data_IF_030267893188
#
_entry.id   IF_030267893188
#
_cell.length_a   1.000
_cell.length_b   1.000
_cell.length_c   1.000
_cell.angle_alpha   90.00
_cell.angle_beta   90.00
_cell.angle_gamma   90.00
#
_symmetry.space_group_name_H-M   'P 1'
#
loop_
_entity.id
_entity.type
_entity.pdbx_description
1 polymer ?
#
# COMPACT_ATOMS: atom_id res chain seq x y z
N UNK A 1 2.33 -8.70 -2.47
CA UNK A 1 2.83 -9.03 -3.82
C UNK A 1 2.16 -9.37 -4.88
N UNK A 2 1.11 -10.14 -4.81
CA UNK A 2 0.81 -10.03 -6.39
C UNK A 2 -0.33 -8.71 -7.12
N UNK A 3 -0.76 -7.87 -6.06
CA UNK A 3 -1.16 -6.76 -6.48
C UNK A 3 -0.50 -5.40 -6.86
N UNK A 4 0.71 -5.18 -6.39
CA UNK A 4 1.85 -4.38 -6.67
C UNK A 4 2.58 -4.75 -8.11
N UNK A 5 2.53 -6.11 -8.80
CA UNK A 5 3.33 -6.88 -9.78
C UNK A 5 1.64 -6.47 -10.70
N UNK A 6 0.57 -6.44 -10.82
CA UNK A 6 -0.56 -6.24 -11.73
C UNK A 6 -0.50 -4.90 -12.08
N UNK A 7 -0.05 -3.55 -10.73
CA UNK A 7 -0.11 -2.08 -10.94
C UNK A 7 0.73 -1.78 -11.80
N UNK A 8 2.11 -1.84 -11.21
CA UNK A 8 3.19 -1.54 -12.83
C UNK A 8 3.12 -2.24 -13.65
N UNK A 9 2.39 -3.52 -13.96
CA UNK A 9 2.43 -3.88 -15.67
C UNK A 9 1.27 -3.15 -16.14
N UNK A 10 -0.21 -2.51 -15.39
CA UNK A 10 -0.67 -1.39 -15.70
C UNK A 10 -0.16 0.06 -16.23
N UNK A 11 0.81 0.19 -15.51
CA UNK A 11 1.62 1.65 -15.33
C UNK A 11 2.37 1.56 -16.94
N UNK A 12 2.83 0.45 -16.82
CA UNK A 12 4.11 0.34 -18.11
C UNK A 12 3.33 0.08 -19.32
N UNK A 13 1.99 -0.58 -19.52
CA UNK A 13 1.08 -0.66 -20.14
C UNK A 13 0.53 0.39 -20.82
N UNK A 14 0.28 1.22 -20.09
CA UNK A 14 -0.07 3.11 -20.44
C UNK A 14 1.03 3.61 -21.11
N UNK A 15 2.28 3.66 -20.52
CA UNK A 15 3.24 4.04 -20.94
C UNK A 15 3.54 3.12 -22.30
N UNK A 16 3.53 2.23 -22.65
CA UNK A 16 3.56 1.48 -24.09
C UNK A 16 2.78 1.93 -25.17
N UNK A 17 1.48 1.60 -24.40
CA UNK A 17 0.36 2.12 -25.33
C UNK A 17 0.52 4.03 -25.66
N UNK A 18 1.00 5.08 -25.12
CA UNK A 18 1.20 6.56 -25.51
C UNK A 18 2.17 6.55 -26.34
N UNK A 19 3.32 5.32 -25.75
CA UNK A 19 4.42 5.89 -27.20
C UNK A 19 4.26 4.94 -28.27
N UNK A 20 3.47 3.93 -28.28
CA UNK A 20 3.31 3.36 -29.42
C UNK A 20 2.26 4.86 -30.41
N UNK A 21 1.12 5.33 -29.68
CA UNK A 21 0.54 6.43 -30.30
C UNK A 21 1.45 7.15 -30.94
N UNK A 22 2.13 7.84 -30.31
CA UNK A 22 3.13 9.03 -30.39
C UNK A 22 4.44 8.71 -31.83
N UNK A 23 4.77 7.39 -32.10
CA UNK A 23 5.74 6.86 -32.72
C UNK A 23 5.30 6.56 -34.40
N UNK A 24 3.48 6.18 -34.16
CA UNK A 24 2.83 5.87 -35.13
C UNK A 24 2.08 6.93 -35.55
N UNK A 25 2.09 8.40 -35.12
CA UNK A 25 1.87 9.87 -35.64
C UNK A 25 1.93 9.89 -36.93
N UNK A 26 3.63 10.23 -37.55
CA UNK A 26 4.27 10.47 -37.69
C UNK A 26 3.80 9.57 -39.10
N UNK A 27 3.52 8.50 -38.98
CA UNK A 27 3.56 7.12 -40.31
C UNK A 27 2.18 7.76 -40.96
N UNK A 28 1.03 7.88 -39.71
CA UNK A 28 -0.47 7.82 -40.17
C UNK A 28 -0.67 9.61 -41.14
N UNK A 29 -0.14 10.09 -40.31
CA UNK A 29 0.20 11.49 -41.32
C UNK A 29 1.21 11.91 -42.82
N UNK A 30 2.06 10.27 -42.29
CA UNK A 30 2.57 10.70 -44.07
C UNK A 30 1.32 9.56 -45.30
N UNK A 31 0.77 8.80 -44.87
CA UNK A 31 -0.17 8.11 -45.47
C UNK A 31 -1.47 8.96 -45.92
N UNK A 32 -1.60 9.83 -45.01
CA UNK A 32 -2.71 10.61 -45.51
C UNK A 32 -2.24 11.90 -46.22
N UNK A 33 -0.94 12.56 -45.90
CA UNK A 33 -0.59 13.23 -46.81
C UNK A 33 0.11 12.85 -48.54
N UNK A 34 0.14 11.62 -48.81
CA UNK A 34 0.77 11.54 -49.68
C UNK A 34 0.04 10.36 -50.62
N UNK A 35 -1.26 10.75 -50.72
CA UNK A 35 -2.45 9.88 -51.32
C UNK A 35 -1.91 7.97 -51.20
N UNK A 36 -1.98 7.61 -49.93
CA UNK A 36 -1.46 6.16 -49.49
C UNK A 36 -0.27 5.67 -49.95
N UNK A 37 1.09 6.25 -49.94
CA UNK A 37 2.75 6.16 -49.92
C UNK A 37 2.63 6.73 -48.78
N UNK A 38 3.95 5.57 -48.13
CA UNK A 38 4.75 6.38 -47.27
C UNK A 38 5.81 6.63 -47.44
N UNK A 39 5.93 8.46 -47.19
CA UNK A 39 7.30 8.70 -47.33
C UNK A 39 7.93 8.45 -45.90
N UNK A 40 9.19 8.06 -45.97
CA UNK A 40 9.68 7.39 -45.29
C UNK A 40 10.78 8.14 -44.44
N UNK A 41 11.38 9.10 -45.80
CA UNK A 41 12.02 10.53 -45.12
C UNK A 41 11.67 11.36 -44.21
N UNK A 42 10.36 11.45 -44.46
CA UNK A 42 9.35 12.49 -43.66
C UNK A 42 9.38 12.12 -42.07
N UNK A 43 8.58 10.84 -42.07
CA UNK A 43 8.69 10.06 -40.97
C UNK A 43 9.95 9.94 -40.58
N UNK A 44 11.45 9.26 -40.99
CA UNK A 44 12.05 9.29 -40.26
C UNK A 44 12.82 11.13 -39.77
N UNK A 45 12.53 12.51 -40.14
CA UNK A 45 13.16 13.79 -39.88
C UNK A 45 11.92 13.85 -38.79
N UNK A 46 10.78 13.61 -38.37
CA UNK A 46 9.77 13.34 -37.38
C UNK A 46 10.09 12.48 -36.04
N UNK A 47 10.53 11.83 -36.36
CA UNK A 47 11.15 10.36 -35.57
C UNK A 47 12.49 11.14 -34.56
N UNK A 48 13.48 11.68 -35.35
CA UNK A 48 14.77 12.27 -35.23
C UNK A 48 13.72 13.42 -34.19
N UNK A 49 13.57 13.86 -34.38
CA UNK A 49 12.27 15.55 -33.34
C UNK A 49 11.62 14.38 -32.49
N UNK A 50 10.99 13.43 -32.71
CA UNK A 50 10.65 12.97 -31.19
C UNK A 50 11.59 12.01 -30.13
N UNK A 51 12.56 11.19 -30.72
CA UNK A 51 13.56 10.94 -30.05
C UNK A 51 14.22 11.21 -28.66
N UNK A 52 14.52 12.70 -28.68
CA UNK A 52 15.07 13.58 -27.86
C UNK A 52 13.88 13.65 -26.56
N UNK A 53 12.82 13.72 -27.03
CA UNK A 53 11.87 13.35 -25.64
C UNK A 53 11.32 11.80 -25.45
N UNK A 54 11.65 10.74 -26.26
CA UNK A 54 11.69 10.09 -25.61
C UNK A 54 13.31 8.84 -24.55
N UNK A 55 13.58 9.73 -24.95
CA UNK A 55 15.52 9.82 -24.21
C UNK A 55 14.72 10.32 -22.94
N UNK A 56 14.46 11.49 -22.81
CA UNK A 56 14.13 12.43 -21.73
C UNK A 56 13.21 11.30 -20.34
N UNK A 57 12.13 10.67 -21.52
CA UNK A 57 11.01 10.10 -20.80
C UNK A 57 11.48 8.67 -20.25
N UNK A 58 12.48 8.05 -21.14
CA UNK A 58 13.11 6.98 -20.13
C UNK A 58 14.17 7.23 -19.35
N UNK A 59 14.83 8.02 -18.82
CA UNK A 59 15.73 8.15 -18.02
C UNK A 59 14.79 9.04 -17.06
N UNK A 60 14.07 9.98 -17.33
CA UNK A 60 12.91 10.07 -16.34
C UNK A 60 12.54 9.05 -15.18
N UNK A 61 12.15 8.22 -15.94
CA UNK A 61 10.96 7.47 -15.44
C UNK A 61 11.58 6.53 -14.70
N UNK A 62 12.65 6.11 -15.43
CA UNK A 62 13.11 4.95 -15.07
C UNK A 62 14.44 5.10 -13.55
N UNK A 63 14.92 6.34 -13.53
CA UNK A 63 16.19 6.97 -12.91
C UNK A 63 15.65 7.69 -12.32
N UNK A 64 14.94 9.55 -12.49
CA UNK A 64 15.39 10.48 -11.86
C UNK A 64 13.91 10.76 -11.04
N UNK A 65 12.62 9.72 -11.41
CA UNK A 65 11.36 10.10 -10.92
C UNK A 65 11.99 8.87 -9.68
N UNK A 66 11.92 7.65 -9.61
CA UNK A 66 12.16 7.00 -8.43
C UNK A 66 13.10 6.98 -7.64
N UNK A 67 14.32 7.38 -7.82
CA UNK A 67 15.73 7.97 -7.18
C UNK A 67 15.08 9.30 -6.60
N UNK A 68 14.63 9.93 -6.81
CA UNK A 68 14.32 11.42 -6.28
C UNK A 68 13.20 11.63 -6.02
N UNK A 69 12.01 11.95 -6.75
CA UNK A 69 10.52 12.27 -6.66
C UNK A 69 10.07 11.15 -5.43
N UNK A 70 9.87 9.99 -5.32
CA UNK A 70 9.31 9.16 -4.94
C UNK A 70 10.00 9.09 -3.25
N UNK A 71 11.57 9.49 -3.43
CA UNK A 71 12.19 9.30 -1.61
C UNK A 71 12.48 10.65 -1.30
N UNK A 72 10.77 11.84 -1.77
CA UNK A 72 10.66 13.02 -1.58
C UNK A 72 11.95 13.77 -1.20
N UNK A 73 13.08 13.76 -2.40
CA UNK A 73 14.13 14.44 -2.68
C UNK A 73 13.85 15.94 -3.66
N UNK A 74 12.45 16.77 -3.34
CA UNK A 74 12.24 17.69 -4.70
C UNK A 74 13.18 18.38 -5.09
N UNK A 75 14.12 19.13 -4.31
CA UNK A 75 15.18 19.80 -4.88
C UNK A 75 16.10 19.38 -6.09
N UNK A 76 16.68 17.94 -5.46
CA UNK A 76 17.20 17.10 -5.92
C UNK A 76 16.22 16.78 -7.68
N UNK A 77 15.48 16.53 -7.53
CA UNK A 77 14.54 16.02 -8.46
C UNK A 77 14.67 17.19 -9.70
N UNK A 78 14.02 18.41 -9.05
CA UNK A 78 13.93 19.72 -10.33
C UNK A 78 15.35 19.68 -10.59
N UNK A 79 16.46 19.95 -9.30
CA UNK A 79 17.58 20.23 -10.53
C UNK A 79 18.86 19.12 -11.75
N UNK A 80 17.65 18.12 -11.00
CA UNK A 80 18.35 16.43 -12.48
C UNK A 80 17.23 16.71 -13.08
N UNK A 81 16.26 16.95 -13.49
CA UNK A 81 15.46 16.70 -14.21
C UNK A 81 15.54 18.44 -14.91
N UNK A 82 15.58 19.80 -14.48
CA UNK A 82 16.31 20.31 -15.54
C UNK A 82 17.47 20.07 -16.44
N UNK A 83 18.60 19.45 -15.33
CA UNK A 83 19.34 19.24 -16.40
C UNK A 83 19.63 18.31 -17.24
N UNK A 84 18.77 17.24 -17.17
CA UNK A 84 18.83 16.30 -18.13
C UNK A 84 17.49 16.95 -18.99
N UNK A 85 16.66 17.82 -19.19
CA UNK A 85 15.95 18.43 -20.29
C UNK A 85 16.81 19.55 -20.86
N UNK A 86 17.61 20.39 -20.30
CA UNK A 86 18.23 21.36 -21.15
C UNK A 86 19.61 20.88 -21.77
N UNK A 87 20.19 19.94 -20.76
CA UNK A 87 21.57 19.26 -21.63
C UNK A 87 20.91 18.31 -22.95
N UNK A 88 19.69 17.91 -23.16
CA UNK A 88 19.66 17.03 -24.01
C UNK A 88 19.32 17.49 -25.34
N UNK A 89 18.83 19.07 -25.03
CA UNK A 89 18.12 19.57 -26.20
C UNK A 89 19.43 20.18 -26.32
N UNK A 90 20.39 21.05 -25.88
CA UNK A 90 21.51 21.58 -25.96
C UNK A 90 22.44 20.59 -26.74
N UNK A 91 22.61 19.42 -26.51
CA UNK A 91 23.08 18.42 -27.19
C UNK A 91 22.72 18.57 -28.77
N UNK A 92 21.14 18.12 -28.78
CA UNK A 92 20.87 17.98 -29.90
C UNK A 92 21.10 19.24 -30.88
N UNK A 93 20.62 20.80 -30.35
CA UNK A 93 21.27 22.12 -30.99
C UNK A 93 22.68 21.95 -31.29
N UNK A 94 23.47 21.53 -30.56
CA UNK A 94 24.73 21.20 -30.75
C UNK A 94 25.37 20.32 -31.89
N UNK A 95 24.75 19.25 -32.44
CA UNK A 95 24.72 17.97 -33.03
C UNK A 95 24.19 18.76 -34.63
N UNK A 96 22.91 19.28 -34.67
CA UNK A 96 22.39 19.89 -35.50
C UNK A 96 23.38 21.02 -36.10
N UNK A 97 23.86 21.92 -35.30
CA UNK A 97 24.44 22.95 -35.56
C UNK A 97 26.33 22.76 -36.75
N UNK A 98 26.68 21.71 -35.94
CA UNK A 98 28.50 21.25 -36.37
C UNK A 98 27.97 20.20 -36.74
N UNK A 99 27.13 19.05 -37.08
CA UNK A 99 27.62 18.11 -37.71
C UNK A 99 26.34 17.60 -38.96
N UNK A 100 25.57 18.25 -38.68
CA UNK A 100 24.13 18.33 -40.26
C UNK A 100 24.61 19.50 -41.30
N UNK A 101 24.48 20.76 -40.47
CA UNK A 101 24.59 21.31 -41.06
C UNK A 101 26.30 21.53 -42.36
N UNK A 102 27.10 21.31 -41.68
CA UNK A 102 28.43 20.67 -42.44
C UNK A 102 28.84 19.81 -43.47
N UNK A 103 27.87 18.50 -43.22
CA UNK A 103 27.24 18.21 -44.33
C UNK A 103 26.37 18.05 -45.53
N UNK A 104 25.57 18.80 -44.95
CA UNK A 104 24.67 18.85 -45.90
C UNK A 104 24.66 20.72 -47.06
N UNK A 105 25.07 21.08 -46.47
CA UNK A 105 25.53 22.83 -46.89
C UNK A 105 27.19 22.73 -47.21
N UNK A 106 28.21 21.68 -46.67
CA UNK A 106 29.19 21.92 -47.74
C UNK A 106 29.73 22.09 -49.23
N UNK A 107 28.30 22.66 -49.71
CA UNK A 107 28.65 22.83 -51.32
C UNK A 107 28.01 24.44 -51.47
N UNK A 108 27.64 24.95 -50.23
CA UNK A 108 26.32 26.51 -50.36
C UNK A 108 27.53 27.61 -50.15
N UNK A 109 27.67 28.69 -50.83
CA UNK A 109 28.14 30.03 -50.46
C UNK A 109 27.55 30.43 -49.29
N UNK A 110 28.95 30.65 -48.50
CA UNK A 110 28.71 31.68 -46.97
C UNK A 110 27.53 32.87 -47.16
N UNK A 111 27.13 33.55 -47.93
CA UNK A 111 26.07 34.06 -48.27
C UNK A 111 24.44 33.70 -47.97
N UNK A 112 24.73 32.29 -49.07
CA UNK A 112 23.28 31.43 -49.05
C UNK A 112 23.17 30.64 -47.71
N UNK A 113 24.23 30.21 -46.60
CA UNK A 113 24.01 29.61 -45.50
C UNK A 113 24.02 30.36 -44.57
N UNK A 114 24.63 31.74 -44.09
CA UNK A 114 23.93 32.86 -43.54
C UNK A 114 22.19 33.32 -43.77
N UNK A 115 21.58 33.48 -44.71
CA UNK A 115 20.50 33.92 -45.17
C UNK A 115 19.76 32.06 -44.76
N UNK A 116 20.27 31.58 -44.76
CA UNK A 116 19.57 30.03 -44.52
C UNK A 116 19.06 29.84 -42.59
N UNK A 117 20.52 29.88 -42.30
CA UNK A 117 20.78 30.14 -40.74
C UNK A 117 19.98 31.28 -40.07
N UNK A 118 19.56 32.48 -40.49
CA UNK A 118 18.94 33.75 -40.01
C UNK A 118 17.26 33.41 -40.57
N UNK A 119 17.24 32.38 -41.18
CA UNK A 119 15.65 31.98 -41.36
C UNK A 119 15.18 30.41 -40.12
N UNK A 120 16.49 30.20 -39.75
CA UNK A 120 16.41 29.41 -38.81
C UNK A 120 15.89 29.70 -37.66
N UNK A 121 14.58 29.42 -37.19
CA UNK A 121 14.04 30.00 -35.66
C UNK A 121 14.69 29.09 -34.49
N UNK A 122 16.04 28.71 -34.26
CA UNK A 122 16.59 27.81 -33.77
C UNK A 122 16.62 28.13 -32.29
N UNK A 123 16.77 29.56 -31.59
CA UNK A 123 16.58 30.04 -30.45
C UNK A 123 14.66 29.70 -29.73
N UNK A 124 13.93 30.44 -30.93
CA UNK A 124 12.51 29.77 -30.30
C UNK A 124 12.23 28.33 -30.53
N UNK A 125 12.48 27.75 -31.56
CA UNK A 125 12.31 26.20 -31.10
C UNK A 125 12.59 25.51 -29.45
N UNK A 126 13.86 26.11 -29.51
CA UNK A 126 14.82 25.38 -28.13
C UNK A 126 14.24 25.95 -26.99
N UNK A 127 13.40 27.01 -26.63
CA UNK A 127 12.66 27.57 -25.63
C UNK A 127 11.44 26.62 -25.64
N UNK A 128 10.95 26.34 -26.48
CA UNK A 128 9.51 25.23 -27.01
C UNK A 128 9.73 23.71 -26.81
N UNK A 129 11.14 23.29 -27.27
CA UNK A 129 11.19 22.20 -26.58
C UNK A 129 11.62 21.87 -25.19
N UNK A 130 12.15 22.43 -24.40
CA UNK A 130 12.56 22.90 -23.20
C UNK A 130 10.91 22.59 -22.20
N UNK A 131 10.18 23.83 -23.10
CA UNK A 131 8.72 23.71 -21.94
C UNK A 131 8.17 22.26 -22.27
N UNK A 132 7.90 22.14 -23.92
CA UNK A 132 7.19 20.17 -23.95
C UNK A 132 7.92 19.23 -22.88
N UNK A 133 9.36 19.15 -22.87
CA UNK A 133 9.82 18.30 -22.24
C UNK A 133 9.60 18.37 -20.80
N UNK A 134 9.74 19.72 -19.90
CA UNK A 134 9.18 20.07 -18.83
C UNK A 134 7.60 19.26 -18.46
N UNK A 135 6.54 20.09 -19.18
CA UNK A 135 5.09 19.01 -19.47
C UNK A 135 5.33 17.55 -19.30
N UNK A 136 6.15 17.14 -20.44
CA UNK A 136 6.09 15.69 -20.29
C UNK A 136 6.46 14.83 -18.82
N UNK A 137 7.67 15.74 -18.36
CA UNK A 137 8.30 15.26 -17.06
C UNK A 137 7.24 15.40 -16.45
N UNK A 138 6.93 16.87 -16.00
CA UNK A 138 5.23 16.66 -15.30
C UNK A 138 3.79 16.25 -15.26
N UNK A 139 3.83 15.28 -16.49
CA UNK A 139 2.37 14.59 -16.56
C UNK A 139 3.42 13.35 -16.22
N UNK A 140 4.13 12.91 -16.68
CA UNK A 140 4.94 11.31 -16.30
C UNK A 140 4.78 11.15 -14.82
N UNK A 141 5.42 12.25 -13.95
CA UNK A 141 5.24 12.48 -12.22
C UNK A 141 3.98 12.40 -12.32
N UNK A 142 3.08 13.11 -12.62
CA UNK A 142 1.79 13.04 -12.04
C UNK A 142 0.96 11.36 -12.42
N UNK A 143 1.65 10.90 -13.55
CA UNK A 143 1.35 9.38 -13.37
C UNK A 143 1.48 8.29 -12.65
N UNK A 144 3.14 8.88 -12.34
CA UNK A 144 3.75 7.68 -11.39
C UNK A 144 3.39 7.74 -9.94
N UNK A 145 2.93 9.13 -9.36
CA UNK A 145 2.78 9.65 -7.92
C UNK A 145 0.88 9.05 -7.62
N UNK A 146 -0.32 9.16 -9.41
CA UNK A 146 -1.09 8.78 -9.13
C UNK A 146 -1.35 7.13 -9.04
N UNK A 147 -0.35 6.35 -9.47
CA UNK A 147 -0.06 5.06 -9.09
C UNK A 147 0.80 4.70 -7.89
N UNK A 148 1.28 5.25 -7.29
CA UNK A 148 1.82 5.56 -5.87
C UNK A 148 0.86 5.61 -4.82
N UNK A 149 -0.37 6.11 -5.09
CA UNK A 149 -1.30 6.76 -4.24
C UNK A 149 -1.94 5.38 -4.07
N UNK A 150 -2.56 4.87 -5.56
CA UNK A 150 -3.19 3.79 -5.68
C UNK A 150 -2.73 2.14 -4.81
N UNK A 151 -1.57 2.54 -4.71
CA UNK A 151 -0.63 1.39 -3.87
C UNK A 151 -0.31 1.37 -2.42
N UNK A 152 -0.58 2.86 -2.35
CA UNK A 152 -0.24 3.17 -0.78
C UNK A 152 -1.56 2.73 0.03
N UNK A 153 -3.02 3.59 -0.67
CA UNK A 153 -4.04 3.04 -0.30
C UNK A 153 -4.45 1.43 0.07
N UNK A 154 -4.02 0.70 -1.07
CA UNK A 154 -4.12 -0.94 -1.07
C UNK A 154 -3.22 -1.28 0.16
N UNK A 155 -2.22 -1.23 -0.04
CA UNK A 155 -1.13 -1.62 1.62
C UNK A 155 -1.65 -0.81 2.56
N UNK A 156 -2.47 -0.15 2.50
CA UNK A 156 -2.93 0.21 4.29
C UNK A 156 -4.32 -0.18 4.73
N UNK A 157 -4.88 -0.62 3.49
CA UNK A 157 -6.25 -1.40 3.56
C UNK A 157 -5.87 -3.03 4.04
N UNK A 158 -4.61 -3.24 3.35
CA UNK A 158 -4.20 -4.61 4.00
C UNK A 158 -3.80 -4.68 5.06
N UNK A 159 -3.17 -3.25 5.41
CA UNK A 159 -2.95 -3.46 6.98
C UNK A 159 -4.03 -3.09 8.17
N UNK A 160 -4.79 -2.83 7.84
CA UNK A 160 -6.18 -2.54 8.63
C UNK A 160 -6.94 -3.75 8.38
N UNK A 161 -7.06 -4.34 7.79
CA UNK A 161 -7.64 -6.01 7.47
C UNK A 161 -6.62 -6.76 8.59
N UNK A 162 -5.57 -6.81 8.39
CA UNK A 162 -4.36 -7.82 9.16
C UNK A 162 -4.87 -7.42 10.71
N UNK A 163 -4.73 -5.82 10.78
CA UNK A 163 -4.75 -5.43 12.68
C UNK A 163 -5.90 -6.26 12.81
N UNK A 164 -7.16 -6.07 11.84
CA UNK A 164 -8.41 -6.50 12.47
C UNK A 164 -8.53 -7.90 12.71
N UNK A 165 -8.09 -8.29 11.97
CA UNK A 165 -7.47 -10.03 12.15
C UNK A 165 -6.97 -10.08 13.23
N UNK A 166 -6.10 -10.01 13.89
CA UNK A 166 -4.92 -9.94 14.83
C UNK A 166 -6.05 -9.36 16.22
N UNK A 167 -6.63 -8.26 16.01
CA UNK A 167 -7.95 -8.00 17.18
C UNK A 167 -8.43 -9.32 17.97
N UNK A 168 -9.15 -9.53 16.34
CA UNK A 168 -10.22 -10.74 16.79
C UNK A 168 -9.65 -12.12 16.85
N UNK A 169 -8.41 -12.45 17.09
CA UNK A 169 -7.36 -13.28 17.22
C UNK A 169 -7.22 -12.92 18.64
N UNK A 170 -7.02 -12.44 19.50
CA UNK A 170 -6.35 -12.11 20.37
C UNK A 170 -7.44 -12.14 21.11
N UNK A 171 -8.96 -11.55 20.98
CA UNK A 171 -10.19 -11.23 21.40
C UNK A 171 -10.64 -13.16 21.43
N UNK A 172 -10.35 -13.91 20.40
CA UNK A 172 -10.67 -15.18 20.77
C UNK A 172 -9.60 -16.07 21.76
N UNK A 173 -8.40 -15.48 21.82
CA UNK A 173 -7.48 -16.32 22.96
C UNK A 173 -8.13 -16.17 24.28
N UNK A 174 -8.30 -14.59 24.87
CA UNK A 174 -8.81 -13.99 25.59
C UNK A 174 -9.88 -15.56 26.53
N UNK A 175 -10.65 -16.69 25.24
CA UNK A 175 -10.81 -17.90 25.90
C UNK A 175 -9.95 -18.25 25.67
N UNK A 176 -10.03 -19.06 27.32
CA UNK A 176 -8.93 -19.91 27.20
C UNK A 176 -9.19 -21.18 26.64
N UNK A 177 -9.01 -21.98 25.61
CA UNK A 177 -9.98 -23.20 24.85
C UNK A 177 -9.42 -24.08 25.59
N UNK A 178 -8.04 -24.41 26.21
CA UNK A 178 -8.10 -25.45 27.01
C UNK A 178 -8.77 -25.66 28.03
N UNK A 179 -9.13 -24.15 29.24
CA UNK A 179 -9.87 -24.52 30.35
C UNK A 179 -11.03 -24.99 29.64
N UNK A 180 -11.87 -24.86 28.49
CA UNK A 180 -13.54 -25.01 28.43
C UNK A 180 -13.48 -26.64 27.80
N UNK A 181 -12.39 -26.70 27.28
CA UNK A 181 -12.31 -28.41 26.61
C UNK A 181 -12.06 -29.18 28.09
N UNK A 182 -11.18 -29.23 28.83
CA UNK A 182 -10.53 -29.61 30.36
C UNK A 182 -12.28 -29.65 31.13
N UNK A 183 -13.05 -28.63 31.45
CA UNK A 183 -14.30 -28.19 32.20
C UNK A 183 -15.41 -29.56 31.18
N UNK A 184 -15.07 -28.91 30.21
CA UNK A 184 -16.32 -30.63 29.94
C UNK A 184 -16.25 -31.15 30.16
N UNK A 185 -14.70 -32.32 29.65
CA UNK A 185 -14.41 -33.18 29.53
C UNK A 185 -14.66 -33.48 31.17
N UNK A 186 -14.59 -32.67 32.13
CA UNK A 186 -14.61 -33.44 33.54
C UNK A 186 -16.32 -33.76 34.05
N UNK A 187 -17.11 -32.70 33.43
CA UNK A 187 -18.89 -32.93 33.30
C UNK A 187 -19.20 -33.37 32.41
N UNK A 188 -18.53 -33.98 32.21
CA UNK A 188 -18.79 -35.49 31.27
C UNK A 188 -18.47 -37.10 31.83
N UNK A 189 -17.25 -36.83 32.35
CA UNK A 189 -16.92 -38.15 33.22
C UNK A 189 -17.96 -37.78 34.89
N UNK A 190 -18.78 -36.51 35.34
CA UNK A 190 -19.25 -36.80 36.27
C UNK A 190 -20.65 -37.23 35.97
N UNK A 191 -21.36 -37.16 34.67
CA UNK A 191 -22.50 -37.56 34.30
C UNK A 191 -22.85 -38.84 35.00
N UNK A 192 -22.04 -39.77 34.92
CA UNK A 192 -22.06 -41.41 35.58
C UNK A 192 -21.93 -41.16 36.83
N UNK A 193 -21.31 -40.54 37.65
CA UNK A 193 -21.27 -40.37 39.02
C UNK A 193 -22.12 -39.76 39.61
N UNK A 194 -22.03 -38.16 39.55
CA UNK A 194 -23.51 -37.37 39.86
C UNK A 194 -23.90 -36.50 38.82
N UNK A 195 -25.24 -36.41 38.49
CA UNK A 195 -25.77 -36.53 37.24
C UNK A 195 -26.29 -35.14 37.64
N UNK A 196 -27.05 -34.25 39.08
CA UNK A 196 -27.12 -33.54 39.42
C UNK A 196 -26.44 -32.53 39.51
N UNK A 197 -25.10 -32.80 40.23
CA UNK A 197 -23.76 -31.58 39.81
C UNK A 197 -23.80 -32.00 38.62
N UNK A 198 -23.10 -32.66 37.75
CA UNK A 198 -22.86 -32.75 36.48
C UNK A 198 -24.13 -31.18 35.99
N UNK A 199 -24.99 -31.35 35.57
CA UNK A 199 -26.82 -30.52 35.68
C UNK A 199 -25.95 -29.34 35.35
N UNK A 200 -25.73 -28.83 37.01
CA UNK A 200 -25.05 -27.56 37.73
C UNK A 200 -24.12 -27.03 37.58
N UNK A 201 -23.04 -27.64 36.80
CA UNK A 201 -21.82 -27.29 36.10
C UNK A 201 -21.48 -26.90 34.99
N UNK A 202 -22.61 -27.39 33.89
CA UNK A 202 -23.12 -26.98 32.66
C UNK A 202 -23.60 -25.66 32.79
N UNK A 203 -24.62 -25.42 34.15
CA UNK A 203 -25.01 -24.11 34.15
C UNK A 203 -24.48 -23.25 34.41
N UNK A 204 -23.29 -23.45 34.83
CA UNK A 204 -22.21 -22.40 35.55
C UNK A 204 -21.40 -22.31 34.37
N UNK A 205 -20.27 -23.14 33.49
CA UNK A 205 -20.17 -23.42 32.38
C UNK A 205 -20.87 -22.12 31.26
N UNK A 206 -21.90 -22.58 31.15
CA UNK A 206 -23.30 -21.30 30.46
C UNK A 206 -23.24 -20.19 30.88
N UNK A 207 -22.80 -19.37 32.09
CA UNK A 207 -22.72 -18.50 32.93
C UNK A 207 -21.35 -17.29 32.40
N UNK A 208 -20.39 -18.51 32.29
CA UNK A 208 -19.38 -18.24 32.35
C UNK A 208 -18.90 -18.19 31.04
N UNK A 209 -19.22 -18.99 29.97
CA UNK A 209 -19.30 -18.50 28.76
C UNK A 209 -20.02 -17.11 28.10
N UNK A 210 -21.30 -16.97 29.00
CA UNK A 210 -22.26 -15.92 28.35
C UNK A 210 -20.69 -14.52 28.69
N UNK A 211 -20.44 -14.49 29.92
CA UNK A 211 -19.94 -13.46 30.15
C UNK A 211 -18.57 -13.06 29.36
N UNK A 212 -18.10 -13.87 29.13
CA UNK A 212 -16.74 -13.91 28.67
C UNK A 212 -17.20 -13.85 26.84
N UNK A 213 -18.29 -13.77 26.43
CA UNK A 213 -18.98 -13.50 24.85
C UNK A 213 -19.21 -12.09 24.70
N UNK A 214 -19.92 -11.83 25.80
CA UNK A 214 -21.25 -10.61 25.92
C UNK A 214 -20.49 -9.45 26.69
N UNK A 215 -19.85 -9.60 28.18
CA UNK A 215 -19.30 -8.33 29.05
C UNK A 215 -17.92 -8.09 29.18
N UNK A 216 -17.13 -9.47 29.03
CA UNK A 216 -15.56 -9.11 28.58
C UNK A 216 -15.17 -7.72 27.63
N UNK A 217 -15.99 -7.82 26.34
CA UNK A 217 -15.68 -6.80 25.42
C UNK A 217 -15.83 -5.63 26.09
N UNK A 218 -16.93 -5.47 26.91
CA UNK A 218 -16.87 -3.62 27.36
C UNK A 218 -15.44 -3.34 28.29
N UNK A 219 -15.87 -1.96 27.69
CA UNK A 219 -14.53 -1.08 28.47
C UNK A 219 -14.29 -0.97 29.95
N UNK A 220 -15.83 -1.14 30.76
CA UNK A 220 -15.74 -1.50 32.48
C UNK A 220 -16.85 -1.97 32.93
N UNK A 221 -17.01 -2.86 33.82
CA UNK A 221 -18.34 -3.78 34.38
C UNK A 221 -18.31 -3.01 35.62
N UNK A 222 -19.33 -3.61 36.48
CA UNK A 222 -19.34 -3.80 37.80
C UNK A 222 -18.86 -4.78 38.41
N UNK A 223 -17.96 -4.54 39.84
CA UNK A 223 -17.82 -5.07 40.37
C UNK A 223 -17.70 -6.84 40.94
N UNK A 224 -19.59 -6.98 40.79
CA UNK A 224 -20.39 -7.55 41.42
C UNK A 224 -20.39 -9.04 40.25
N UNK A 225 -19.92 -8.25 38.66
CA UNK A 225 -19.93 -9.13 37.88
C UNK A 225 -19.27 -10.30 37.87
N UNK A 226 -17.85 -9.35 38.01
CA UNK A 226 -16.68 -9.49 37.69
C UNK A 226 -16.67 -10.85 39.19
N UNK A 227 -16.67 -11.19 40.26
CA UNK A 227 -16.77 -11.27 41.14
C UNK A 227 -17.59 -12.85 41.17
N UNK A 228 -19.02 -12.46 40.57
CA UNK A 228 -19.59 -13.51 40.14
C UNK A 228 -18.99 -14.70 38.78
N UNK A 229 -18.26 -13.79 37.87
CA UNK A 229 -17.33 -14.64 37.35
C UNK A 229 -16.47 -15.13 38.02
N UNK A 230 -15.95 -15.26 38.67
CA UNK A 230 -14.53 -15.84 39.21
C UNK A 230 -15.32 -16.54 40.34
N UNK A 231 -16.76 -16.75 40.85
CA UNK A 231 -16.97 -17.72 41.78
C UNK A 231 -17.45 -18.87 40.60
N UNK A 232 -18.27 -18.50 39.72
CA UNK A 232 -18.39 -19.52 39.09
C UNK A 232 -17.09 -20.29 38.40
N UNK A 233 -15.60 -19.36 38.37
CA UNK A 233 -14.37 -20.21 37.17
C UNK A 233 -14.12 -21.70 38.96
N UNK A 234 -14.24 -20.69 40.31
CA UNK A 234 -13.96 -21.40 41.05
C UNK A 234 -15.00 -22.42 41.35
N UNK A 235 -16.03 -22.61 40.91
CA UNK A 235 -17.19 -23.53 41.07
C UNK A 235 -16.58 -25.08 40.25
N UNK A 236 -15.89 -24.12 39.27
CA UNK A 236 -15.69 -25.42 37.72
C UNK A 236 -14.48 -25.78 38.44
N UNK A 237 -13.93 -25.25 38.94
CA UNK A 237 -11.95 -25.28 39.25
C UNK A 237 -12.30 -26.58 40.10
N UNK A 238 -13.10 -26.60 41.45
CA UNK A 238 -13.35 -27.75 42.17
C UNK A 238 -13.81 -28.89 41.73
N UNK A 239 -14.13 -29.19 40.69
CA UNK A 239 -14.70 -30.60 39.51
C UNK A 239 -13.31 -31.16 39.25
N UNK A 240 -12.15 -29.53 38.82
CA UNK A 240 -10.82 -30.59 38.25
C UNK A 240 -10.02 -30.95 39.72
N UNK A 241 -10.53 -30.45 40.58
CA UNK A 241 -8.92 -30.99 41.95
C UNK A 241 -10.03 -31.75 42.65
N UNK A 242 -9.71 -32.96 42.95
CA UNK A 242 -10.25 -33.83 44.35
C UNK A 242 -10.31 -33.50 45.67
N UNK A 243 -11.08 -34.23 46.62
CA UNK A 243 -10.94 -33.72 47.88
C UNK A 243 -9.88 -33.21 48.67
N UNK A 244 -8.62 -33.32 47.65
CA UNK A 244 -6.98 -33.63 48.21
C UNK A 244 -6.33 -31.40 48.34
N UNK A 245 -7.97 -30.87 47.61
CA UNK A 245 -6.81 -29.80 47.75
C UNK A 245 -8.39 -28.93 48.44
N UNK A 246 -7.76 -28.49 49.73
CA UNK A 246 -9.02 -27.36 50.44
C UNK A 246 -8.99 -25.82 49.62
N UNK A 247 -10.32 -25.32 48.68
CA UNK A 247 -10.24 -24.26 47.95
C UNK A 247 -11.24 -23.14 49.37
N UNK A 248 -10.65 -22.77 49.85
CA UNK A 248 -11.05 -21.18 50.42
C UNK A 248 -11.09 -20.16 49.91
N UNK A 249 -12.50 -19.81 49.93
CA UNK A 249 -13.18 -18.59 49.37
C UNK A 249 -13.66 -17.42 50.19
N UNK A 250 -12.96 -16.59 50.60
CA UNK A 250 -13.53 -15.23 51.34
C UNK A 250 -13.06 -14.05 50.74
N UNK A 251 -14.36 -13.92 50.69
CA UNK A 251 -14.73 -11.90 49.83
C UNK A 251 -15.69 -11.24 50.97
N UNK A 252 -15.61 -9.90 50.87
CA UNK A 252 -16.74 -8.93 51.91
C UNK A 252 -17.90 -9.46 51.34
N UNK A 253 -19.20 -9.91 52.10
CA UNK A 253 -20.11 -9.70 52.20
C UNK A 253 -20.99 -7.97 51.41
N UNK A 254 -20.77 -7.12 51.66
CA UNK A 254 -20.92 -5.91 51.54
C UNK A 254 -20.10 -4.95 50.46
N UNK A 255 -19.80 -5.51 49.02
CA UNK A 255 -19.68 -5.19 47.91
C UNK A 255 -19.74 -3.66 47.53
N UNK A 256 -19.01 -2.75 47.55
CA UNK A 256 -20.06 -1.16 46.93
C UNK A 256 -20.05 -1.62 45.53
N UNK A 257 -21.69 -1.25 45.62
CA UNK A 257 -22.62 -1.50 44.06
C UNK A 257 -21.95 -0.64 43.02
N UNK A 258 -21.38 0.84 43.07
CA UNK A 258 -21.03 1.44 42.30
C UNK A 258 -19.58 1.33 41.58
N UNK A 259 -18.98 0.31 42.28
CA UNK A 259 -17.00 0.37 41.68
C UNK A 259 -17.52 -0.47 40.19
N UNK A 260 -16.94 -0.21 39.32
CA UNK A 260 -17.02 -0.71 38.39
C UNK A 260 -14.74 -0.77 37.78
N UNK A 261 -14.95 -1.87 37.40
CA UNK A 261 -13.81 -2.35 36.95
C UNK A 261 -13.48 -2.99 35.44
N UNK A 262 -12.37 -2.76 34.57
CA UNK A 262 -12.12 -3.58 33.42
C UNK A 262 -12.30 -4.95 33.81
N UNK A 263 -13.50 -5.62 32.42
CA UNK A 263 -13.53 -6.67 32.63
C UNK A 263 -12.62 -7.91 32.87
N UNK A 264 -12.46 -9.29 33.22
CA UNK A 264 -11.46 -10.43 33.48
C UNK A 264 -10.19 -9.50 33.80
N UNK A 265 -10.23 -8.31 35.16
CA UNK A 265 -9.22 -7.75 35.62
C UNK A 265 -8.30 -8.79 37.13
N UNK A 266 -9.40 -9.53 37.91
CA UNK A 266 -9.05 -10.56 39.09
C UNK A 266 -9.20 -11.91 38.56
N UNK A 267 -9.16 -12.35 36.99
CA UNK A 267 -9.43 -13.85 36.87
C UNK A 267 -7.75 -14.20 36.82
N UNK A 268 -6.90 -13.01 36.65
CA UNK A 268 -5.53 -13.44 36.37
C UNK A 268 -4.81 -13.80 37.12
N UNK A 269 -5.50 -13.08 38.73
CA UNK A 269 -4.68 -13.08 39.56
C UNK A 269 -4.98 -14.78 40.29
N UNK A 270 -6.27 -15.18 39.82
CA UNK A 270 -7.11 -16.39 40.31
C UNK A 270 -6.80 -16.95 39.83
N UNK A 271 -6.01 -17.46 38.11
CA UNK A 271 -5.80 -18.22 37.61
C UNK A 271 -4.13 -18.93 37.82
N UNK A 272 -3.74 -17.84 38.40
CA UNK A 272 -2.11 -17.96 39.07
C UNK A 272 -2.46 -19.17 40.54
N UNK A 273 -2.97 -18.51 40.87
CA UNK A 273 -3.27 -19.87 41.98
C UNK A 273 -3.98 -21.48 42.49
N UNK A 274 -4.03 -21.87 40.99
CA UNK A 274 -4.58 -22.55 40.20
C UNK A 274 -3.11 -23.07 39.49
#
# INVERSE_FOLDING_TARGET
MKITKKQTIGENLLYVMVWSAIILVPVLNSLMMSELHVSWENVLIAWRKIAPYLIIFIVHNSVIAPRFMLKHKYWKYLITNLTLIIGTFWFVDFYEQHITDSLLFSDLSEDQFIEHRKASFTDLEMYWNVILGFFMSGANTGIKLMYQSIRDEQQMEELKQQNMQAEMDYLKYQINPHFFMNTLNNIHALIDIDTEYAKNAVIELSKMMRYVLYDSGREIISLNKDIQFIQNYIGLMRIRYTNDVDIRVEYPHDLPTQVSIPPLLLIVFVENAF
#
